data_IF_534254844602
#
_entry.id   IF_534254844602
#
_cell.length_a   1.000
_cell.length_b   1.000
_cell.length_c   1.000
_cell.angle_alpha   90.00
_cell.angle_beta   90.00
_cell.angle_gamma   90.00
#
_symmetry.space_group_name_H-M   'P 1'
#
loop_
_entity.id
_entity.type
_entity.pdbx_description
1 polymer ?
#
# COMPACT_ATOMS: atom_id res chain seq x y z
N UNK A 1 0.36 26.55 22.63
CA UNK A 1 -0.03 26.35 21.01
C UNK A 1 0.12 25.03 21.11
N UNK A 2 -1.01 24.73 20.34
CA UNK A 2 -1.95 23.19 20.28
C UNK A 2 -1.11 22.22 19.42
N UNK A 3 -0.90 21.35 19.91
CA UNK A 3 0.10 20.08 19.45
C UNK A 3 0.39 19.94 17.97
N UNK A 4 -1.19 19.58 17.25
CA UNK A 4 -0.90 19.67 15.80
C UNK A 4 -1.83 21.28 15.61
N UNK A 5 -0.59 21.86 14.40
CA UNK A 5 -0.97 23.40 13.76
C UNK A 5 -0.26 23.38 12.41
N UNK A 6 -0.63 24.61 11.92
CA UNK A 6 0.00 24.81 10.12
C UNK A 6 1.11 24.53 9.93
N UNK A 7 2.08 24.68 11.07
CA UNK A 7 3.39 24.23 10.60
C UNK A 7 4.17 23.35 11.23
N UNK A 8 3.26 22.33 11.29
CA UNK A 8 3.23 20.69 11.98
C UNK A 8 4.64 20.36 11.48
N UNK A 9 5.65 19.69 11.60
CA UNK A 9 6.87 19.41 11.14
C UNK A 9 7.83 20.13 10.42
N UNK A 10 7.43 21.42 9.65
CA UNK A 10 7.48 21.91 9.25
C UNK A 10 8.89 23.33 9.77
N UNK A 11 9.93 23.34 9.66
CA UNK A 11 11.14 23.94 10.48
C UNK A 11 11.59 25.07 10.62
N UNK A 12 11.20 25.47 8.77
CA UNK A 12 12.09 26.59 8.44
C UNK A 12 10.99 27.43 7.53
N UNK A 13 11.12 28.70 7.10
CA UNK A 13 10.46 29.53 6.07
C UNK A 13 10.68 28.71 4.89
N UNK A 14 11.63 28.54 4.29
CA UNK A 14 11.86 27.41 2.83
C UNK A 14 10.64 26.13 3.00
N UNK A 15 10.71 25.11 4.18
CA UNK A 15 9.65 24.15 4.45
C UNK A 15 8.47 24.60 4.31
N UNK A 16 8.03 26.00 5.09
CA UNK A 16 6.62 26.21 5.69
C UNK A 16 6.17 26.60 4.20
N UNK A 17 7.02 27.27 3.42
CA UNK A 17 6.51 27.83 2.26
C UNK A 17 6.26 26.69 0.98
N UNK A 18 7.38 25.50 0.90
CA UNK A 18 7.02 24.17 -0.41
C UNK A 18 5.77 24.23 -0.20
N UNK A 19 5.50 23.72 2.17
CA UNK A 19 4.24 23.22 1.92
C UNK A 19 3.06 23.59 1.71
N UNK A 20 2.62 24.86 1.97
CA UNK A 20 1.52 25.97 2.33
C UNK A 20 1.30 26.27 0.43
N UNK A 21 2.38 26.68 -0.37
CA UNK A 21 2.21 27.00 -1.60
C UNK A 21 2.14 25.83 -2.61
N UNK A 22 2.79 25.08 -2.34
CA UNK A 22 2.75 23.78 -3.28
C UNK A 22 2.29 22.29 -3.37
N UNK A 23 2.30 22.30 -2.31
CA UNK A 23 2.19 20.69 -1.78
C UNK A 23 0.50 20.48 -1.15
N UNK A 24 0.26 21.04 0.02
CA UNK A 24 -0.91 21.35 0.87
C UNK A 24 -2.50 20.42 0.13
N UNK A 25 -2.64 21.62 -1.27
CA UNK A 25 -3.80 21.19 -1.94
C UNK A 25 -3.86 20.88 -3.14
N UNK A 26 -2.92 20.24 -3.06
CA UNK A 26 -2.58 19.18 -4.48
C UNK A 26 -3.78 18.09 -4.33
N UNK A 27 -4.35 17.41 -5.13
CA UNK A 27 -5.28 16.49 -5.07
C UNK A 27 -4.41 15.17 -4.60
N UNK A 28 -5.14 14.02 -4.30
CA UNK A 28 -4.14 12.62 -4.12
C UNK A 28 -4.47 11.83 -4.86
N UNK A 29 -3.69 10.97 -5.24
CA UNK A 29 -3.52 9.97 -6.02
C UNK A 29 -3.33 8.63 -5.11
N UNK A 30 -4.40 8.29 -4.58
CA UNK A 30 -3.80 6.69 -3.56
C UNK A 30 -3.63 5.85 -4.52
N UNK A 31 -2.86 5.60 -5.52
CA UNK A 31 -2.66 4.19 -6.25
C UNK A 31 -2.21 2.80 -5.74
N UNK A 32 -2.18 2.62 -4.46
CA UNK A 32 -1.96 1.30 -3.88
C UNK A 32 -3.00 1.50 -2.43
N UNK A 33 -4.15 0.77 -2.07
CA UNK A 33 -4.73 0.81 -0.81
C UNK A 33 -6.01 -0.47 -0.75
N UNK A 34 -6.39 -0.95 0.82
CA UNK A 34 -7.07 -1.73 1.09
C UNK A 34 -8.35 -1.48 1.50
N UNK A 35 -8.86 0.23 1.04
CA UNK A 35 -10.28 0.16 1.64
C UNK A 35 -11.36 -0.78 0.38
N UNK A 36 -12.48 -0.88 0.70
CA UNK A 36 -13.59 -2.27 0.60
C UNK A 36 -14.54 -1.82 -0.47
N UNK A 37 -14.20 -2.10 -1.66
CA UNK A 37 -14.77 -1.32 -2.78
C UNK A 37 -16.51 -1.15 -2.67
N UNK A 38 -16.98 -2.55 -1.83
CA UNK A 38 -18.58 -2.27 -1.77
C UNK A 38 -19.03 -0.93 -0.56
N UNK A 39 -18.19 -0.81 0.10
CA UNK A 39 -18.06 0.47 1.35
C UNK A 39 -18.02 1.73 1.04
N UNK A 40 -17.31 2.27 -0.37
CA UNK A 40 -17.19 3.09 -1.18
C UNK A 40 -18.65 3.04 -2.25
N UNK A 41 -19.16 2.25 -2.50
CA UNK A 41 -20.19 2.15 -3.55
C UNK A 41 -21.87 2.45 -2.99
N UNK A 42 -21.98 1.80 -1.83
CA UNK A 42 -22.57 1.81 -0.80
C UNK A 42 -22.63 3.34 -0.06
N UNK A 43 -21.66 4.13 0.01
CA UNK A 43 -21.22 4.87 0.46
C UNK A 43 -21.67 4.99 1.80
N UNK A 44 -21.21 3.91 2.81
CA UNK A 44 -21.61 3.57 4.31
C UNK A 44 -21.39 4.74 4.91
N UNK A 45 -22.02 4.79 5.78
CA UNK A 45 -22.14 5.70 7.17
C UNK A 45 -21.54 5.16 8.16
N UNK A 46 -21.39 5.94 9.32
CA UNK A 46 -20.16 4.87 10.33
C UNK A 46 -21.48 5.45 11.83
N UNK A 47 -21.75 4.52 12.76
CA UNK A 47 -22.34 4.44 13.60
C UNK A 47 -21.47 5.36 15.04
N UNK A 48 -20.50 5.13 14.75
CA UNK A 48 -19.24 5.87 15.68
C UNK A 48 -17.89 6.33 15.77
N UNK A 49 -16.99 6.83 16.60
CA UNK A 49 -15.92 6.99 15.93
C UNK A 49 -14.93 5.48 16.03
N UNK A 50 -15.19 4.63 16.71
CA UNK A 50 -14.86 2.67 16.58
C UNK A 50 -14.82 2.93 15.80
N UNK A 51 -15.81 2.38 15.23
CA UNK A 51 -16.44 2.10 13.93
C UNK A 51 -15.19 2.70 12.37
N UNK A 52 -14.99 3.81 12.40
CA UNK A 52 -14.25 4.57 11.66
C UNK A 52 -12.71 4.50 11.91
N UNK A 53 -12.23 4.34 12.71
CA UNK A 53 -10.85 4.69 13.33
C UNK A 53 -10.15 3.20 14.39
N UNK A 54 -11.25 2.59 14.72
CA UNK A 54 -10.41 1.24 15.75
C UNK A 54 -10.94 -0.20 14.84
N UNK A 55 -11.86 -0.31 14.63
CA UNK A 55 -12.87 -1.33 13.90
C UNK A 55 -11.75 -2.22 13.05
N UNK A 56 -11.04 -1.81 12.18
CA UNK A 56 -9.48 -2.45 11.44
C UNK A 56 -8.35 -1.83 10.80
N UNK A 57 -7.68 -1.09 12.31
CA UNK A 57 -6.52 -0.64 12.47
C UNK A 57 -5.52 -1.30 13.59
N UNK A 58 -4.97 -2.43 12.53
CA UNK A 58 -3.92 -3.21 13.59
C UNK A 58 -2.82 -2.35 13.80
N UNK A 59 -2.37 -1.46 13.65
CA UNK A 59 -1.20 -0.63 14.10
C UNK A 59 -1.80 -0.24 15.04
N UNK A 60 -2.79 0.52 15.75
CA UNK A 60 -3.32 0.38 17.39
C UNK A 60 -3.72 -0.63 18.30
N UNK A 61 -4.17 -1.90 17.41
CA UNK A 61 -4.26 -2.73 18.05
C UNK A 61 -2.87 -3.30 18.83
N UNK A 62 -1.71 -3.43 18.20
CA UNK A 62 -0.45 -3.67 17.85
C UNK A 62 0.11 -2.89 19.56
N UNK A 63 0.08 -1.78 19.77
CA UNK A 63 0.19 -0.56 20.57
C UNK A 63 -0.83 -1.40 22.00
N UNK A 64 -2.22 -1.35 21.74
CA UNK A 64 -2.86 -1.57 22.76
C UNK A 64 -2.48 -2.64 23.81
N UNK A 65 -1.76 -4.18 22.40
CA UNK A 65 -1.38 -5.28 23.34
C UNK A 65 -0.15 -4.86 24.00
N UNK A 66 0.78 -4.22 22.89
CA UNK A 66 2.11 -3.75 23.94
C UNK A 66 1.62 -2.81 25.29
N UNK A 67 0.40 -2.36 25.23
CA UNK A 67 0.21 -1.49 26.24
C UNK A 67 -0.34 -2.60 27.73
N UNK A 68 -0.36 -3.82 27.40
CA UNK A 68 -1.57 -4.24 28.31
C UNK A 68 -2.84 -4.61 27.98
N UNK A 69 -3.51 -4.30 27.36
CA UNK A 69 -4.56 -3.85 27.26
C UNK A 69 -5.07 -5.16 26.73
N UNK A 70 -6.09 -5.76 28.15
CA UNK A 70 -7.00 -7.45 27.11
C UNK A 70 -7.33 -7.34 26.16
N UNK A 71 -7.38 -8.17 25.32
CA UNK A 71 -7.92 -8.53 24.02
C UNK A 71 -9.52 -8.18 23.85
N UNK A 72 -9.65 -8.46 24.90
CA UNK A 72 -11.51 -8.35 24.67
C UNK A 72 -12.04 -6.58 24.55
N UNK A 73 -11.14 -6.10 25.21
CA UNK A 73 -11.40 -4.41 25.22
C UNK A 73 -10.17 -4.21 23.00
N UNK A 74 -9.83 -5.20 22.82
CA UNK A 74 -9.19 -5.11 21.32
C UNK A 74 -10.48 -5.58 20.27
N UNK A 75 -9.96 -7.36 20.30
CA UNK A 75 -11.26 -7.87 18.74
C UNK A 75 -12.03 -8.36 19.20
N UNK A 76 -12.35 -8.61 20.70
CA UNK A 76 -12.90 -9.02 21.61
C UNK A 76 -14.76 -8.13 21.87
N UNK A 77 -15.76 -8.90 22.56
CA UNK A 77 -16.73 -8.13 22.30
C UNK A 77 -17.24 -6.54 23.52
N UNK A 78 -16.25 -6.17 23.89
CA UNK A 78 -16.17 -5.26 25.14
C UNK A 78 -17.17 -4.16 23.80
N UNK A 79 -17.80 -3.25 24.65
CA UNK A 79 -18.62 -1.98 23.79
C UNK A 79 -17.68 -0.89 23.02
N UNK A 80 -17.84 -0.51 21.87
CA UNK A 80 -17.31 0.47 21.49
C UNK A 80 -16.63 1.28 21.99
N UNK A 81 -17.26 2.16 23.30
CA UNK A 81 -16.60 3.28 24.02
C UNK A 81 -15.42 2.51 25.11
N UNK A 82 -15.86 1.65 25.27
CA UNK A 82 -15.02 0.81 26.40
C UNK A 82 -13.63 0.35 25.56
N UNK A 83 -13.58 0.06 24.54
CA UNK A 83 -12.85 0.31 23.59
C UNK A 83 -12.25 1.28 23.08
N UNK A 84 -12.28 2.09 22.83
CA UNK A 84 -12.52 3.72 22.66
C UNK A 84 -11.65 4.51 23.89
N UNK A 85 -11.98 4.42 25.16
CA UNK A 85 -11.23 4.57 26.58
C UNK A 85 -9.79 3.79 26.02
N UNK A 86 -10.02 2.54 25.94
CA UNK A 86 -8.70 1.68 26.35
C UNK A 86 -7.75 1.89 24.85
N UNK A 87 -8.39 2.50 24.58
CA UNK A 87 -7.09 3.08 23.00
C UNK A 87 -6.44 4.69 23.48
N UNK A 88 -7.59 5.31 24.14
CA UNK A 88 -7.25 6.70 24.49
C UNK A 88 -6.16 6.84 25.60
N UNK A 89 -6.65 5.73 27.04
CA UNK A 89 -5.48 5.30 27.24
C UNK A 89 -3.98 4.82 26.87
N UNK A 90 -4.09 4.29 25.90
CA UNK A 90 -2.96 3.67 25.11
C UNK A 90 -2.47 4.64 24.48
N UNK A 91 -3.32 5.47 23.44
CA UNK A 91 -2.64 6.62 22.64
C UNK A 91 -1.79 7.54 23.63
N UNK A 92 -2.00 8.26 25.12
CA UNK A 92 -0.91 9.06 25.79
C UNK A 92 0.00 8.03 25.69
N UNK A 93 0.50 6.61 25.91
CA UNK A 93 1.54 5.96 26.38
C UNK A 93 2.52 6.17 24.54
N UNK A 94 2.00 6.54 23.56
CA UNK A 94 2.81 5.98 22.37
C UNK A 94 3.70 7.56 22.06
N UNK A 95 4.40 7.96 23.03
CA UNK A 95 5.05 9.19 22.92
C UNK A 95 6.15 8.66 22.08
N UNK A 96 6.98 9.36 20.81
CA UNK A 96 7.29 9.07 19.63
C UNK A 96 7.22 7.88 18.59
N UNK A 97 5.97 7.43 18.68
CA UNK A 97 5.53 6.38 18.07
C UNK A 97 4.07 7.09 17.12
N UNK A 98 4.27 6.96 15.80
CA UNK A 98 3.54 7.18 14.56
C UNK A 98 2.37 7.57 14.72
N UNK A 99 1.57 6.33 15.96
CA UNK A 99 0.43 6.62 16.38
C UNK A 99 -0.15 7.93 17.13
N UNK A 100 0.79 8.90 17.71
CA UNK A 100 0.79 9.85 18.77
C UNK A 100 0.58 10.79 17.11
N UNK A 101 1.29 10.84 16.04
CA UNK A 101 1.22 11.82 15.13
C UNK A 101 -0.45 11.83 14.46
N UNK A 102 -0.35 10.68 13.71
CA UNK A 102 -2.07 10.14 13.05
C UNK A 102 -2.81 10.55 13.78
N UNK A 103 -2.96 9.77 15.06
CA UNK A 103 -4.35 10.11 15.86
C UNK A 103 -4.42 11.51 15.81
N UNK A 104 -3.63 12.29 16.22
CA UNK A 104 -4.05 13.76 16.54
C UNK A 104 -4.04 14.88 14.92
N UNK A 105 -3.08 14.41 13.81
CA UNK A 105 -3.80 14.65 12.68
C UNK A 105 -4.68 14.06 12.10
N UNK A 106 -5.89 13.09 12.29
CA UNK A 106 -6.59 12.77 12.15
C UNK A 106 -7.93 13.29 12.39
N UNK A 107 -7.67 13.50 13.94
CA UNK A 107 -8.91 14.46 14.87
C UNK A 107 -8.98 15.67 14.15
N UNK A 108 -7.52 16.31 14.39
CA UNK A 108 -7.59 17.82 13.47
C UNK A 108 -8.29 17.73 12.37
N UNK A 109 -7.96 17.13 11.21
CA UNK A 109 -8.56 17.19 9.51
C UNK A 109 -10.23 17.01 9.60
N UNK A 110 -10.42 15.84 10.53
CA UNK A 110 -11.70 15.12 10.21
C UNK A 110 -12.58 16.02 11.36
N UNK A 111 -11.99 15.74 12.41
CA UNK A 111 -13.08 16.15 13.78
C UNK A 111 -12.79 18.10 14.40
N UNK A 112 -12.09 18.69 13.49
CA UNK A 112 -11.22 19.94 14.10
C UNK A 112 -11.13 19.93 15.78
N UNK A 113 -10.46 18.75 15.99
CA UNK A 113 -9.94 18.89 17.46
C UNK A 113 -8.72 18.63 17.67
N UNK A 114 -8.17 19.66 18.27
CA UNK A 114 -6.82 19.72 18.01
C UNK A 114 -6.05 19.60 19.71
N UNK A 115 -6.92 19.18 20.62
CA UNK A 115 -6.71 18.62 22.19
C UNK A 115 -6.13 17.30 21.40
N UNK A 116 -4.97 17.25 23.17
CA UNK A 116 -4.78 15.79 22.76
C UNK A 116 -5.63 14.75 22.93
N UNK A 117 -5.90 13.29 22.89
CA UNK A 117 -6.91 12.75 23.48
C UNK A 117 -5.80 11.55 24.25
N UNK A 118 -6.58 11.20 25.99
CA UNK A 118 -5.67 10.62 27.13
C UNK A 118 -6.93 10.20 27.56
N UNK A 119 -6.42 9.55 28.46
CA UNK A 119 -7.48 8.53 29.38
C UNK A 119 -8.41 9.70 30.56
N UNK A 120 -7.84 11.29 30.26
CA UNK A 120 -9.21 11.64 31.07
C UNK A 120 -9.94 12.74 30.34
N UNK A 121 -9.81 12.56 29.20
CA UNK A 121 -10.90 13.43 27.97
C UNK A 121 -11.54 12.55 27.25
N UNK A 122 -11.30 10.51 27.17
CA UNK A 122 -12.22 10.16 25.87
C UNK A 122 -13.83 10.11 26.24
N UNK A 123 -14.31 10.68 27.16
CA UNK A 123 -15.61 10.49 26.85
C UNK A 123 -16.10 11.83 26.16
N UNK A 124 -15.30 13.09 26.70
CA UNK A 124 -15.56 14.44 25.82
C UNK A 124 -15.04 14.36 24.41
N UNK A 125 -14.25 13.90 24.20
CA UNK A 125 -13.78 13.46 23.04
C UNK A 125 -14.91 12.64 21.69
N UNK A 126 -15.24 11.68 22.65
CA UNK A 126 -16.04 10.34 21.86
C UNK A 126 -17.17 11.04 21.61
N UNK A 127 -17.73 11.98 22.89
CA UNK A 127 -19.00 12.64 22.25
C UNK A 127 -19.26 13.42 20.95
N UNK A 128 -18.03 14.45 21.38
CA UNK A 128 -18.15 15.80 19.95
C UNK A 128 -17.21 15.14 19.12
N UNK A 129 -16.81 13.60 18.81
CA UNK A 129 -16.72 12.84 17.41
C UNK A 129 -17.88 12.44 16.93
N UNK A 130 -18.55 11.94 17.55
CA UNK A 130 -19.70 10.84 17.21
C UNK A 130 -21.38 12.05 16.78
N UNK A 131 -20.86 13.53 17.76
CA UNK A 131 -21.99 14.59 17.39
C UNK A 131 -21.34 14.59 15.83
N UNK A 132 -20.58 15.06 15.61
CA UNK A 132 -19.57 16.02 14.23
C UNK A 132 -19.98 14.47 13.39
N UNK A 133 -19.76 13.23 13.64
CA UNK A 133 -20.13 12.31 12.54
C UNK A 133 -21.58 12.25 11.88
N UNK A 134 -22.53 12.53 13.04
CA UNK A 134 -24.01 12.73 12.76
C UNK A 134 -24.22 13.92 11.90
N UNK A 135 -23.92 14.89 12.47
CA UNK A 135 -24.72 16.54 12.18
C UNK A 135 -23.95 16.52 10.36
N UNK A 136 -22.93 16.29 10.80
CA UNK A 136 -21.99 16.07 9.47
C UNK A 136 -22.09 15.03 8.36
N UNK A 137 -23.17 14.08 8.37
CA UNK A 137 -23.20 13.11 7.82
C UNK A 137 -22.29 12.16 6.94
N UNK A 138 -21.61 12.22 7.90
CA UNK A 138 -20.05 11.09 7.49
C UNK A 138 -20.24 10.07 6.91
N UNK A 139 -20.23 10.10 5.49
CA UNK A 139 -19.97 8.73 4.52
C UNK A 139 -18.33 8.32 4.33
N UNK A 140 -17.95 7.30 3.46
CA UNK A 140 -16.95 6.85 2.58
C UNK A 140 -16.50 7.91 1.77
N UNK A 141 -17.54 8.09 1.11
CA UNK A 141 -17.31 8.99 -0.24
C UNK A 141 -17.19 10.70 0.70
N UNK A 142 -17.92 11.05 1.15
CA UNK A 142 -17.61 12.37 1.57
C UNK A 142 -15.78 12.33 2.60
N UNK A 143 -15.54 11.25 3.22
CA UNK A 143 -14.10 11.58 4.04
C UNK A 143 -13.04 11.15 2.84
N UNK A 144 -13.80 10.79 1.83
CA UNK A 144 -13.20 10.95 0.07
C UNK A 144 -12.95 12.45 -0.37
N UNK A 145 -14.05 12.36 -0.39
CA UNK A 145 -13.85 14.12 -1.06
C UNK A 145 -13.58 15.00 -0.36
N UNK A 146 -13.79 15.10 1.10
CA UNK A 146 -12.72 16.06 2.29
C UNK A 146 -11.09 16.05 2.41
N UNK A 147 -11.05 14.68 1.58
CA UNK A 147 -9.42 14.62 1.16
C UNK A 147 -8.89 14.68 0.22
N UNK A 148 -9.65 15.78 -0.78
CA UNK A 148 -9.12 16.14 -2.33
C UNK A 148 -8.90 14.73 -2.47
N UNK A 149 -9.60 13.19 -2.59
CA UNK A 149 -8.85 12.05 -3.45
C UNK A 149 -9.31 12.30 -4.44
N UNK A 150 -8.40 12.42 -5.87
CA UNK A 150 -9.10 11.81 -6.86
C UNK A 150 -8.57 10.78 -7.82
N UNK A 151 -8.08 9.68 -7.22
CA UNK A 151 -7.74 8.68 -7.57
C UNK A 151 -7.54 7.87 -6.63
N UNK A 152 -8.63 6.13 -6.44
CA UNK A 152 -7.97 5.47 -5.31
C UNK A 152 -7.60 3.98 -6.51
N UNK A 153 -6.75 3.03 -6.24
CA UNK A 153 -6.92 1.82 -6.60
C UNK A 153 -6.85 0.94 -5.60
N UNK A 154 -8.07 0.30 -5.44
CA UNK A 154 -8.05 -0.87 -4.32
C UNK A 154 -7.36 -2.05 -4.70
N UNK A 155 -6.98 -3.40 -4.12
CA UNK A 155 -6.42 -4.52 -4.20
C UNK A 155 -7.14 -5.47 -4.00
N UNK A 156 -7.62 -5.87 -5.24
CA UNK A 156 -8.53 -7.09 -5.77
C UNK A 156 -7.83 -8.28 -6.35
N UNK A 157 -8.36 -9.53 -5.90
CA UNK A 157 -8.16 -10.75 -6.48
C UNK A 157 -8.09 -11.01 -7.18
N UNK A 158 -7.23 -11.78 -8.45
CA UNK A 158 -7.94 -12.22 -9.78
C UNK A 158 -8.96 -12.96 -9.93
N UNK A 159 -10.03 -13.51 -9.12
CA UNK A 159 -10.98 -14.01 -9.04
C UNK A 159 -12.13 -12.94 -8.91
N UNK A 160 -12.05 -11.45 -8.66
CA UNK A 160 -13.30 -10.75 -8.57
C UNK A 160 -14.02 -10.35 -9.80
N UNK A 161 -15.13 -10.09 -9.30
CA UNK A 161 -16.12 -9.68 -10.30
C UNK A 161 -15.93 -8.05 -11.04
N UNK A 162 -15.13 -7.43 -9.70
CA UNK A 162 -15.08 -5.71 -10.27
C UNK A 162 -16.57 -5.06 -9.75
N UNK A 163 -17.72 -5.87 -9.55
CA UNK A 163 -18.67 -5.42 -9.86
C UNK A 163 -18.90 -4.17 -9.03
N UNK A 164 -18.42 -3.44 -8.05
CA UNK A 164 -18.34 -2.40 -7.17
C UNK A 164 -17.91 -1.21 -7.88
N UNK A 165 -16.80 -1.55 -8.47
CA UNK A 165 -16.28 -0.61 -9.70
C UNK A 165 -16.75 0.03 -11.02
N UNK A 166 -17.76 -1.32 -11.28
CA UNK A 166 -18.54 -0.76 -12.76
C UNK A 166 -19.51 0.37 -12.13
N UNK A 167 -20.37 -0.48 -10.93
CA UNK A 167 -21.36 0.59 -10.11
C UNK A 167 -21.02 2.16 -9.47
N UNK A 168 -19.88 2.12 -9.15
CA UNK A 168 -19.08 3.58 -8.84
C UNK A 168 -19.26 4.66 -10.17
N UNK A 169 -18.46 3.63 -11.16
CA UNK A 169 -18.06 4.41 -12.48
C UNK A 169 -19.53 4.71 -12.85
N UNK A 170 -20.76 4.57 -12.26
CA UNK A 170 -22.04 5.32 -13.04
C UNK A 170 -22.71 6.29 -11.98
N UNK A 171 -21.87 6.40 -11.01
CA UNK A 171 -22.39 7.72 -10.05
C UNK A 171 -22.11 8.54 -10.36
N UNK A 172 -23.38 9.49 -10.67
CA UNK A 172 -22.51 11.06 -11.63
C UNK A 172 -22.40 12.33 -9.99
N UNK A 173 -22.66 11.68 -9.07
CA UNK A 173 -22.32 13.03 -8.02
C UNK A 173 -21.39 12.32 -7.32
N UNK A 174 -20.22 11.21 -7.10
CA UNK A 174 -18.82 10.84 -7.02
C UNK A 174 -17.81 11.09 -8.12
N UNK A 175 -17.30 11.90 -8.11
CA UNK A 175 -16.22 12.35 -9.29
C UNK A 175 -14.78 11.46 -8.75
N UNK A 176 -14.28 11.04 -7.82
CA UNK A 176 -12.90 10.33 -7.33
C UNK A 176 -13.11 8.95 -8.20
N UNK A 177 -11.64 8.68 -8.80
CA UNK A 177 -12.21 7.43 -9.92
C UNK A 177 -11.44 6.01 -9.02
N UNK A 178 -12.02 5.22 -8.98
CA UNK A 178 -12.07 3.85 -8.02
C UNK A 178 -11.70 3.25 -8.57
N UNK A 179 -10.68 2.37 -8.99
CA UNK A 179 -9.94 1.58 -10.21
C UNK A 179 -9.63 0.26 -9.27
N UNK A 180 -9.51 -0.82 -9.64
CA UNK A 180 -8.61 -1.85 -9.25
C UNK A 180 -7.23 -1.94 -9.35
N UNK A 181 -6.72 -2.71 -8.84
CA UNK A 181 -5.42 -3.68 -8.81
C UNK A 181 -5.29 -4.99 -8.94
N UNK A 182 -5.13 -5.57 -9.56
CA UNK A 182 -4.61 -6.61 -10.08
C UNK A 182 -3.70 -7.40 -8.87
N UNK A 183 -4.56 -8.10 -8.04
CA UNK A 183 -2.86 -9.13 -6.95
C UNK A 183 -3.79 -10.21 -7.05
N UNK A 184 -2.42 -11.07 -7.71
CA UNK A 184 -2.26 -12.65 -7.73
C UNK A 184 -1.44 -13.43 -6.73
N UNK A 185 -1.83 -13.22 -5.58
CA UNK A 185 -1.08 -13.46 -4.67
C UNK A 185 -1.37 -15.82 -4.42
N UNK A 186 -2.50 -15.76 -4.76
CA UNK A 186 -2.75 -16.98 -4.28
C UNK A 186 -2.45 -18.15 -5.99
N UNK A 187 -2.47 -16.85 -6.96
CA UNK A 187 -1.72 -17.95 -8.05
C UNK A 187 0.22 -18.16 -7.74
N UNK A 188 0.18 -17.66 -6.92
CA UNK A 188 2.22 -17.73 -6.84
C UNK A 188 2.08 -18.80 -5.84
N UNK A 189 1.65 -18.70 -4.55
CA UNK A 189 2.02 -19.05 -3.45
C UNK A 189 1.03 -19.81 -2.59
N UNK A 190 0.01 -19.97 -3.13
CA UNK A 190 -1.38 -21.29 -3.05
C UNK A 190 -0.72 -22.85 -3.24
N UNK A 191 -0.89 -23.25 -2.09
CA UNK A 191 -0.42 -24.71 -2.00
C UNK A 191 -1.82 -25.75 -1.74
N UNK A 192 -1.36 -27.45 -2.20
CA UNK A 192 -2.93 -28.03 -2.07
C UNK A 192 -4.33 -27.46 -2.62
N UNK A 193 -4.98 -27.99 -1.70
CA UNK A 193 -6.29 -27.74 -1.83
C UNK A 193 -6.52 -26.25 -1.63
N UNK A 194 -5.92 -25.83 -1.60
CA UNK A 194 -6.31 -23.80 -2.02
C UNK A 194 -6.39 -23.19 -3.41
N UNK A 195 -4.82 -24.08 -3.62
CA UNK A 195 -4.60 -23.83 -4.72
C UNK A 195 -5.08 -24.54 -6.18
N UNK A 196 -5.79 -26.26 -5.87
CA UNK A 196 -6.68 -26.86 -6.83
C UNK A 196 -8.55 -25.80 -6.83
N UNK A 197 -8.55 -24.88 -5.46
CA UNK A 197 -9.87 -24.35 -5.69
C UNK A 197 -9.61 -23.12 -6.42
N UNK A 198 -8.23 -22.55 -6.56
CA UNK A 198 -8.51 -21.06 -6.92
C UNK A 198 -8.30 -21.74 -8.83
N UNK A 199 -7.68 -22.54 -9.07
CA UNK A 199 -7.72 -22.90 -10.36
C UNK A 199 -8.82 -23.40 -11.09
N UNK A 200 -9.40 -24.32 -10.38
CA UNK A 200 -10.93 -24.33 -10.53
C UNK A 200 -12.10 -22.88 -10.46
N UNK A 201 -11.84 -22.16 -9.77
CA UNK A 201 -12.56 -21.08 -9.95
C UNK A 201 -12.26 -19.76 -10.96
N UNK A 202 -10.72 -20.44 -11.32
CA UNK A 202 -10.04 -19.36 -12.69
C UNK A 202 -10.53 -19.92 -13.88
N UNK A 203 -10.86 -21.13 -13.87
CA UNK A 203 -11.44 -22.37 -14.81
C UNK A 203 -12.70 -21.55 -14.99
N UNK A 204 -13.43 -21.82 -14.17
CA UNK A 204 -14.97 -21.40 -14.25
C UNK A 204 -15.24 -20.22 -14.78
N UNK A 205 -14.82 -19.01 -14.05
CA UNK A 205 -15.06 -17.19 -14.60
C UNK A 205 -14.21 -17.02 -15.91
N UNK A 206 -13.08 -18.17 -16.37
CA UNK A 206 -12.29 -17.70 -17.95
C UNK A 206 -13.16 -18.34 -18.94
N UNK A 207 -13.62 -19.50 -18.92
CA UNK A 207 -14.41 -20.09 -19.13
C UNK A 207 -13.50 -21.40 -20.47
N UNK A 208 -11.51 -21.02 -19.57
CA UNK A 208 -10.63 -21.53 -20.35
C UNK A 208 -10.37 -22.83 -19.44
N UNK A 209 -10.55 -24.46 -19.96
CA UNK A 209 -10.54 -25.51 -19.75
C UNK A 209 -8.75 -25.90 -19.30
N UNK A 210 -8.41 -25.48 -18.01
CA UNK A 210 -6.75 -25.67 -17.90
C UNK A 210 -6.53 -27.19 -17.27
N UNK A 211 -5.78 -27.68 -18.59
CA UNK A 211 -4.79 -28.83 -18.87
C UNK A 211 -3.40 -29.05 -17.98
N UNK A 212 -3.16 -28.24 -18.20
CA UNK A 212 -1.64 -27.75 -18.35
C UNK A 212 -1.06 -26.46 -17.78
N UNK A 213 0.37 -26.50 -17.50
CA UNK A 213 0.62 -24.94 -17.32
C UNK A 213 0.27 -24.09 -18.26
N UNK A 214 0.46 -23.89 -19.78
CA UNK A 214 0.54 -22.99 -20.66
C UNK A 214 -1.82 -22.44 -20.50
N UNK A 215 -2.13 -23.60 -20.42
CA UNK A 215 -3.88 -23.00 -20.42
C UNK A 215 -4.18 -22.28 -19.02
N UNK A 216 -3.19 -22.77 -17.94
CA UNK A 216 -3.41 -22.14 -16.66
C UNK A 216 -2.64 -20.25 -16.86
N UNK A 217 -1.95 -20.20 -17.39
CA UNK A 217 -1.28 -18.76 -18.01
C UNK A 217 -1.89 -17.66 -19.14
N UNK A 218 -2.63 -18.89 -20.01
CA UNK A 218 -3.81 -18.46 -20.86
C UNK A 218 -5.23 -17.68 -20.01
N UNK A 219 -5.64 -18.67 -18.81
CA UNK A 219 -6.17 -17.62 -17.90
C UNK A 219 -6.08 -16.98 -17.17
N UNK A 220 -5.21 -16.78 -16.77
CA UNK A 220 -4.57 -15.67 -16.26
C UNK A 220 -4.11 -14.42 -16.88
N UNK A 221 -3.81 -14.88 -17.78
CA UNK A 221 -4.10 -13.14 -18.83
C UNK A 221 -5.45 -13.48 -19.21
N UNK A 222 -6.12 -13.54 -19.34
CA UNK A 222 -7.74 -13.41 -19.60
C UNK A 222 -8.04 -12.81 -18.34
N UNK A 223 -7.67 -12.64 -17.15
CA UNK A 223 -7.85 -12.16 -16.13
C UNK A 223 -7.17 -10.85 -16.12
N UNK A 224 -6.33 -10.61 -16.81
CA UNK A 224 -5.37 -9.46 -16.61
C UNK A 224 -6.24 -8.69 -17.39
N UNK A 225 -6.76 -9.18 -18.67
CA UNK A 225 -7.35 -8.48 -19.87
C UNK A 225 -8.73 -8.05 -19.40
N UNK A 226 -9.59 -8.58 -18.35
CA UNK A 226 -10.67 -9.08 -17.89
C UNK A 226 -10.14 -7.14 -16.95
N UNK A 227 -9.29 -7.24 -16.09
CA UNK A 227 -8.85 -6.16 -15.02
C UNK A 227 -8.41 -4.34 -16.17
N UNK A 228 -7.97 -5.30 -17.18
CA UNK A 228 -7.64 -3.94 -18.18
C UNK A 228 -8.76 -2.97 -18.70
N UNK A 229 -9.89 -3.93 -19.06
CA UNK A 229 -11.38 -3.40 -19.91
C UNK A 229 -11.71 -2.73 -18.58
N UNK A 230 -11.60 -3.40 -17.12
CA UNK A 230 -12.37 -2.28 -15.70
C UNK A 230 -11.22 -1.03 -15.59
N UNK A 231 -10.56 -0.66 -16.27
CA UNK A 231 -9.53 0.66 -16.51
C UNK A 231 -8.41 0.02 -15.13
N UNK A 232 -8.05 -1.03 -15.09
CA UNK A 232 -6.71 -1.22 -14.41
C UNK A 232 -5.18 -1.37 -15.01
N UNK A 233 -4.72 -0.41 -14.52
CA UNK A 233 -2.92 -0.12 -14.90
C UNK A 233 -2.13 -0.62 -13.81
N UNK A 234 -2.32 -1.36 -12.80
CA UNK A 234 -1.47 -1.66 -12.02
C UNK A 234 -1.80 -3.12 -11.20
N UNK A 235 -0.67 -4.04 -11.14
CA UNK A 235 -0.92 -5.19 -10.37
C UNK A 235 0.16 -4.82 -9.17
N UNK A 236 -0.39 -6.05 -7.73
CA UNK A 236 0.53 -6.09 -6.62
C UNK A 236 0.95 -7.05 -6.25
N UNK A 237 1.96 -7.72 -6.03
CA UNK A 237 2.68 -8.88 -5.50
C UNK A 237 2.90 -8.64 -4.16
N UNK A 238 2.13 -9.52 -3.23
CA UNK A 238 2.64 -9.64 -1.89
C UNK A 238 3.56 -11.09 -1.73
N UNK A 239 5.34 -11.03 -2.09
CA UNK A 239 6.24 -11.59 -1.25
C UNK A 239 6.65 -11.80 0.22
N UNK A 240 6.86 -12.94 0.71
CA UNK A 240 7.85 -13.28 1.53
C UNK A 240 9.40 -12.91 1.55
N UNK A 241 9.74 -13.22 0.63
CA UNK A 241 10.79 -12.90 -0.31
C UNK A 241 10.92 -13.22 -2.14
N UNK A 242 12.07 -12.49 -2.12
CA UNK A 242 12.53 -12.75 -3.94
C UNK A 242 13.68 -13.66 -4.01
N UNK A 243 12.93 -14.78 -4.37
CA UNK A 243 14.00 -15.87 -4.89
C UNK A 243 13.55 -16.00 -6.22
N UNK A 244 14.93 -16.52 -7.13
CA UNK A 244 15.11 -16.63 -8.79
C UNK A 244 15.40 -18.31 -8.45
N UNK A 245 14.68 -18.60 -9.76
CA UNK A 245 15.43 -20.34 -9.97
C UNK A 245 14.80 -20.90 -11.48
N UNK A 246 15.80 -20.50 -12.65
CA UNK A 246 14.67 -20.84 -13.85
C UNK A 246 14.31 -22.25 -14.43
N UNK A 247 13.21 -22.19 -14.89
CA UNK A 247 12.88 -23.64 -15.72
C UNK A 247 12.13 -23.38 -16.78
N UNK A 248 12.42 -24.19 -17.53
CA UNK A 248 11.98 -24.60 -19.07
C UNK A 248 10.47 -25.05 -18.74
N UNK A 249 9.95 -25.39 -19.97
CA UNK A 249 8.55 -25.64 -20.40
C UNK A 249 7.91 -26.73 -19.86
N UNK A 250 9.06 -27.90 -20.11
CA UNK A 250 8.72 -29.46 -19.36
C UNK A 250 8.69 -29.08 -17.73
N UNK A 251 9.65 -28.52 -17.21
CA UNK A 251 10.03 -28.27 -15.88
C UNK A 251 8.37 -28.12 -15.61
N UNK A 252 8.14 -26.61 -15.75
CA UNK A 252 7.03 -25.89 -15.42
C UNK A 252 5.87 -26.68 -15.42
N UNK A 253 5.46 -27.50 -16.34
CA UNK A 253 4.38 -28.47 -16.50
C UNK A 253 4.32 -29.46 -15.30
N UNK A 254 5.46 -30.10 -15.20
CA UNK A 254 5.79 -31.16 -14.07
C UNK A 254 5.28 -30.44 -12.78
N UNK A 255 5.44 -29.36 -12.41
CA UNK A 255 5.55 -28.80 -11.19
C UNK A 255 4.04 -28.24 -11.39
N UNK A 256 3.46 -27.51 -12.17
CA UNK A 256 1.96 -27.75 -12.09
C UNK A 256 1.37 -28.84 -12.16
N UNK A 257 1.34 -29.89 -12.68
CA UNK A 257 0.52 -31.22 -12.02
C UNK A 257 1.08 -32.01 -10.76
N UNK A 258 2.40 -31.50 -10.73
CA UNK A 258 2.33 -31.89 -9.22
C UNK A 258 1.35 -30.87 -7.71
N UNK A 259 1.17 -29.46 -8.05
CA UNK A 259 0.38 -28.93 -7.67
C UNK A 259 -0.79 -29.41 -7.73
N UNK A 260 -1.64 -29.67 -8.71
CA UNK A 260 -2.97 -29.82 -9.34
C UNK A 260 -3.59 -31.73 -8.61
N UNK A 261 -2.12 -32.37 -8.27
CA UNK A 261 -2.49 -33.33 -7.81
C UNK A 261 -1.98 -33.57 -6.11
N UNK A 262 -1.98 -32.15 -5.91
CA UNK A 262 -1.42 -32.35 -4.13
C UNK A 262 -0.27 -32.60 -4.13
N UNK A 263 0.89 -32.87 -4.52
CA UNK A 263 2.01 -33.09 -4.32
C UNK A 263 2.77 -32.02 -4.30
N UNK A 264 3.66 -32.20 -2.83
CA UNK A 264 4.27 -31.26 -2.15
C UNK A 264 5.33 -30.85 -3.01
N UNK A 265 5.71 -29.90 -3.45
CA UNK A 265 7.02 -28.96 -4.30
C UNK A 265 7.93 -29.04 -2.91
N UNK A 266 9.26 -29.46 -3.58
CA UNK A 266 10.47 -29.40 -2.74
C UNK A 266 10.75 -27.64 -2.80
N UNK A 267 11.74 -27.13 -1.97
CA UNK A 267 12.71 -25.70 -1.84
C UNK A 267 12.49 -25.54 -3.47
N UNK A 268 13.38 -25.48 -4.21
CA UNK A 268 13.71 -25.61 -5.36
C UNK A 268 12.96 -25.45 -6.38
N UNK A 269 11.81 -26.26 -6.26
CA UNK A 269 10.85 -26.66 -7.45
C UNK A 269 9.35 -25.18 -6.89
N UNK A 270 9.35 -24.53 -5.86
CA UNK A 270 8.64 -23.83 -5.60
C UNK A 270 8.81 -22.46 -6.18
N UNK A 271 10.76 -22.21 -6.01
CA UNK A 271 10.82 -21.09 -6.58
C UNK A 271 10.84 -21.13 -7.80
N UNK A 272 11.34 -22.02 -8.65
CA UNK A 272 11.06 -22.65 -10.27
C UNK A 272 9.58 -22.24 -10.36
N UNK A 273 8.50 -22.82 -9.83
CA UNK A 273 6.89 -22.33 -10.06
C UNK A 273 6.81 -20.86 -10.09
N UNK A 274 7.27 -20.39 -9.21
CA UNK A 274 6.42 -19.04 -8.74
C UNK A 274 7.46 -18.25 -9.87
N UNK A 275 8.86 -18.21 -9.77
CA UNK A 275 9.14 -17.74 -10.94
C UNK A 275 8.35 -17.36 -12.33
N UNK A 276 8.58 -18.89 -12.82
CA UNK A 276 7.65 -19.32 -14.37
C UNK A 276 6.53 -18.22 -14.23
N UNK A 277 5.50 -18.05 -13.07
CA UNK A 277 4.60 -17.11 -13.07
C UNK A 277 4.49 -16.15 -12.96
N UNK A 278 5.60 -15.66 -11.83
CA UNK A 278 5.85 -14.06 -12.03
C UNK A 278 6.48 -13.75 -13.35
N UNK A 279 7.23 -14.25 -14.26
CA UNK A 279 7.93 -14.21 -15.82
C UNK A 279 7.01 -13.79 -16.60
N UNK A 280 5.65 -14.86 -16.52
CA UNK A 280 4.80 -14.58 -17.34
C UNK A 280 3.79 -13.39 -17.21
N UNK A 281 3.29 -12.93 -15.67
CA UNK A 281 2.38 -11.95 -15.60
C UNK A 281 3.51 -10.87 -15.87
N UNK A 282 4.25 -10.67 -15.77
CA UNK A 282 5.12 -9.42 -16.30
C UNK A 282 5.49 -9.05 -17.77
N UNK A 283 5.14 -10.40 -18.53
CA UNK A 283 5.09 -9.94 -19.61
C UNK A 283 3.38 -9.90 -20.15
N UNK A 284 2.44 -9.77 -19.38
CA UNK A 284 1.29 -9.76 -19.25
C UNK A 284 1.20 -8.12 -19.43
N UNK A 285 1.59 -7.77 -18.21
CA UNK A 285 1.73 -6.66 -17.85
C UNK A 285 2.67 -4.95 -18.85
N UNK A 286 3.47 -6.00 -19.08
CA UNK A 286 4.22 -5.02 -19.91
C UNK A 286 3.80 -4.87 -21.35
N UNK A 287 3.19 -5.89 -21.34
CA UNK A 287 2.07 -5.56 -23.26
C UNK A 287 1.08 -4.87 -23.08
N UNK A 288 0.61 -4.32 -21.68
CA UNK A 288 -0.51 -3.63 -21.48
C UNK A 288 -0.34 -2.22 -21.27
N UNK A 289 1.17 -1.59 -20.95
CA UNK A 289 1.86 -0.76 -20.13
C UNK A 289 1.58 -0.48 -18.58
N UNK A 290 1.46 -1.61 -18.14
CA UNK A 290 0.46 -1.89 -16.61
C UNK A 290 1.94 -1.32 -15.63
N UNK A 291 1.65 -1.08 -14.15
CA UNK A 291 2.55 -1.08 -13.12
C UNK A 291 3.07 -2.04 -12.56
N UNK A 292 3.94 -2.83 -12.47
CA UNK A 292 4.12 -3.86 -11.36
C UNK A 292 4.48 -3.51 -9.89
N UNK A 293 3.66 -3.92 -9.31
CA UNK A 293 4.35 -3.55 -7.45
C UNK A 293 5.15 -4.87 -7.20
N UNK A 294 5.90 -4.95 -6.44
CA UNK A 294 6.30 -5.84 -5.93
C UNK A 294 6.93 -5.65 -4.29
N UNK A 295 5.81 -5.77 -3.26
CA UNK A 295 5.82 -5.59 -1.66
C UNK A 295 6.71 -7.34 -1.42
N UNK A 296 7.99 -6.93 -0.37
CA UNK A 296 8.79 -8.26 -0.06
C UNK A 296 8.88 -8.20 1.44
N UNK A 297 8.88 -8.92 2.14
CA UNK A 297 9.88 -9.09 3.29
C UNK A 297 9.03 -9.71 4.66
N UNK A 298 7.50 -9.80 4.43
CA UNK A 298 6.76 -10.28 5.80
C UNK A 298 6.56 -11.28 6.25
N UNK A 299 7.10 -11.73 7.24
CA UNK A 299 6.45 -12.57 7.39
C UNK A 299 5.53 -12.78 8.75
N UNK A 300 4.67 -13.61 8.39
CA UNK A 300 3.26 -13.17 8.58
C UNK A 300 2.82 -14.77 9.51
N UNK A 301 1.95 -13.84 10.73
CA UNK A 301 1.36 -15.33 11.82
C UNK A 301 2.00 -15.91 12.70
N UNK A 302 2.94 -15.14 13.10
CA UNK A 302 3.82 -15.60 14.09
C UNK A 302 3.53 -15.88 15.65
N UNK A 303 2.15 -15.42 16.08
CA UNK A 303 1.66 -15.63 17.09
C UNK A 303 0.49 -17.03 16.83
N UNK A 304 1.05 -17.98 16.97
CA UNK A 304 0.09 -19.42 16.82
C UNK A 304 -1.12 -19.16 17.49
N UNK A 305 -0.82 -18.88 18.85
CA UNK A 305 -2.47 -18.55 19.61
C UNK A 305 -2.95 -17.93 19.37
N UNK A 306 -2.49 -16.88 18.83
CA UNK A 306 -3.71 -15.65 18.37
C UNK A 306 -4.21 -15.54 17.59
N UNK A 307 -3.32 -16.32 16.08
CA UNK A 307 -4.07 -17.07 14.85
C UNK A 307 -4.89 -17.61 15.21
N UNK A 308 -4.96 -18.85 15.79
CA UNK A 308 -6.52 -19.43 16.21
C UNK A 308 -7.56 -19.02 16.99
N UNK A 309 -7.05 -17.60 17.59
CA UNK A 309 -8.03 -16.59 18.55
C UNK A 309 -8.67 -15.74 17.43
N UNK A 310 -7.85 -15.00 16.65
CA UNK A 310 -8.67 -13.50 16.35
C UNK A 310 -8.29 -13.96 14.28
N UNK A 311 -7.73 -15.12 13.97
CA UNK A 311 -7.08 -14.88 12.61
C UNK A 311 -5.84 -13.83 12.15
N UNK A 312 -5.84 -14.00 10.62
CA UNK A 312 -4.93 -13.54 10.31
C UNK A 312 -5.44 -11.80 9.98
N UNK A 313 -4.06 -10.82 10.01
CA UNK A 313 -4.50 -9.55 9.46
C UNK A 313 -3.83 -9.23 10.58
N UNK A 314 -4.08 -9.49 11.79
CA UNK A 314 -4.19 -8.98 13.48
C UNK A 314 -3.45 -8.42 14.40
N UNK A 315 -2.31 -7.87 12.88
CA UNK A 315 -0.88 -7.57 14.26
C UNK A 315 -0.28 -8.54 14.59
N UNK A 316 0.14 -9.33 13.84
CA UNK A 316 1.07 -10.68 14.35
C UNK A 316 2.16 -10.84 13.36
N UNK A 317 2.14 -9.98 12.57
CA UNK A 317 3.08 -10.12 11.41
C UNK A 317 4.08 -9.13 11.51
N UNK A 318 5.67 -9.38 11.00
CA UNK A 318 6.64 -8.53 10.85
C UNK A 318 7.83 -8.58 10.16
N UNK A 319 9.27 -8.03 10.37
CA UNK A 319 9.87 -7.91 9.16
C UNK A 319 10.47 -9.07 9.18
N UNK A 320 10.67 -9.97 7.76
CA UNK A 320 11.70 -10.97 7.49
C UNK A 320 13.35 -10.30 7.16
N UNK A 321 14.08 -11.03 7.50
CA UNK A 321 15.64 -10.86 7.13
C UNK A 321 15.77 -11.46 5.87
N UNK A 322 15.61 -11.12 4.83
CA UNK A 322 15.89 -12.31 3.69
C UNK A 322 17.56 -11.95 3.52
N UNK A 323 18.21 -13.15 2.57
CA UNK A 323 19.65 -13.08 2.74
C UNK A 323 19.63 -13.09 0.99
N UNK A 324 20.93 -12.85 0.94
CA UNK A 324 21.15 -13.13 -0.67
C UNK A 324 20.12 -12.39 -1.92
N UNK A 325 19.21 -11.65 -1.39
CA UNK A 325 18.44 -10.48 -1.97
C UNK A 325 19.27 -9.63 -3.45
N UNK A 326 20.48 -8.92 -3.32
CA UNK A 326 20.58 -8.82 -4.68
C UNK A 326 21.09 -9.78 -5.44
N UNK A 327 21.53 -11.14 -5.66
CA UNK A 327 21.54 -11.83 -6.51
C UNK A 327 20.14 -12.05 -7.07
N UNK A 328 19.31 -12.19 -6.42
CA UNK A 328 18.31 -12.76 -6.47
C UNK A 328 17.12 -11.97 -7.21
N UNK A 329 17.05 -10.41 -6.88
CA UNK A 329 16.59 -9.61 -7.51
C UNK A 329 17.13 -9.13 -8.86
N UNK A 330 18.65 -8.86 -9.14
CA UNK A 330 19.25 -8.80 -10.50
C UNK A 330 19.03 -9.79 -11.26
N UNK A 331 18.89 -11.28 -11.03
CA UNK A 331 18.62 -12.57 -11.57
C UNK A 331 16.95 -12.68 -12.11
N UNK A 332 16.33 -12.18 -11.57
CA UNK A 332 14.50 -11.94 -11.71
C UNK A 332 14.56 -10.81 -12.86
N UNK A 333 15.03 -9.77 -12.36
CA UNK A 333 14.57 -8.35 -13.43
C UNK A 333 15.36 -9.17 -14.51
N UNK A 334 16.51 -9.27 -14.56
CA UNK A 334 17.88 -9.56 -15.39
C UNK A 334 16.66 -10.67 -16.73
N UNK A 335 15.73 -11.77 -16.03
CA UNK A 335 15.66 -12.44 -16.97
C UNK A 335 13.69 -12.17 -17.40
N UNK A 336 13.22 -11.17 -16.98
CA UNK A 336 12.54 -10.33 -16.89
C UNK A 336 12.50 -9.29 -18.22
N UNK A 337 13.75 -8.49 -18.41
CA UNK A 337 14.60 -7.54 -19.08
C UNK A 337 15.17 -9.05 -20.60
N UNK A 338 15.20 -9.73 -20.37
CA UNK A 338 16.11 -10.64 -21.52
C UNK A 338 14.77 -11.34 -22.34
N UNK A 339 13.47 -11.24 -21.48
CA UNK A 339 12.29 -11.64 -22.64
C UNK A 339 11.74 -10.70 -23.23
N UNK A 340 12.15 -8.86 -22.77
CA UNK A 340 11.40 -7.63 -23.31
C UNK A 340 10.18 -8.20 -22.33
N UNK A 341 9.98 -8.07 -21.30
CA UNK A 341 8.50 -8.66 -20.37
C UNK A 341 8.79 -7.87 -19.19
N UNK A 342 9.67 -7.25 -19.34
CA UNK A 342 9.45 -5.80 -18.07
C UNK A 342 8.93 -4.82 -18.03
N UNK A 343 7.77 -4.74 -16.98
CA UNK A 343 7.35 -3.60 -17.38
C UNK A 343 7.60 -2.23 -16.40
N UNK A 344 7.27 -1.16 -16.22
CA UNK A 344 7.03 -0.01 -15.17
C UNK A 344 7.25 -1.69 -14.33
N UNK A 345 8.32 -0.91 -13.31
CA UNK A 345 8.38 -1.67 -11.88
C UNK A 345 8.22 -0.57 -10.57
N UNK A 346 7.97 -1.10 -9.65
CA UNK A 346 7.70 -0.60 -8.23
C UNK A 346 8.10 -1.75 -7.09
N UNK A 347 9.00 -1.53 -6.75
CA UNK A 347 9.43 -2.28 -5.44
C UNK A 347 9.76 -1.84 -3.98
N UNK A 348 8.64 -2.26 -2.85
CA UNK A 348 8.70 -2.26 -1.43
C UNK A 348 9.48 -3.12 -0.85
N UNK A 349 10.54 -2.64 -0.14
CA UNK A 349 10.89 -4.03 1.31
C UNK A 349 10.54 -3.41 2.73
N UNK A 350 9.94 -4.12 3.28
CA UNK A 350 9.85 -4.14 4.43
C UNK A 350 11.03 -3.81 5.49
N UNK A 351 11.68 -4.53 5.12
CA UNK A 351 13.73 -4.28 6.36
C UNK A 351 14.32 -3.58 5.68
N UNK A 352 14.16 -1.98 6.36
CA UNK A 352 14.78 -1.04 5.92
C UNK A 352 16.87 -1.00 5.69
N UNK A 353 16.87 -2.25 6.37
CA UNK A 353 18.67 -2.55 6.05
C UNK A 353 19.01 -3.02 4.49
N UNK A 354 17.48 -3.12 3.56
CA UNK A 354 18.09 -3.73 2.40
C UNK A 354 17.74 -2.62 1.55
N UNK A 355 17.44 -1.23 1.74
CA UNK A 355 16.50 -0.09 0.90
C UNK A 355 18.20 0.52 0.33
N UNK A 356 19.36 0.22 0.07
CA UNK A 356 20.45 0.46 -0.51
C UNK A 356 20.56 -0.68 -1.99
N UNK A 357 20.32 -1.47 -1.20
CA UNK A 357 20.56 -2.81 -1.82
C UNK A 357 19.21 -3.11 -3.18
N UNK A 358 18.00 -2.42 -2.55
CA UNK A 358 16.86 -2.25 -4.13
C UNK A 358 17.28 -1.06 -4.42
N UNK A 359 17.53 0.05 -3.99
CA UNK A 359 17.40 1.28 -4.92
C UNK A 359 18.24 1.22 -5.91
N UNK A 360 19.66 0.82 -5.73
CA UNK A 360 20.92 0.13 -6.76
C UNK A 360 20.94 -0.86 -8.14
N UNK A 361 20.29 -1.80 -7.00
CA UNK A 361 19.26 -3.02 -8.24
C UNK A 361 18.71 -2.24 -9.53
N UNK A 362 17.28 -1.74 -8.69
CA UNK A 362 16.24 -1.69 -9.74
C UNK A 362 16.76 -0.30 -10.74
N UNK A 363 18.17 0.57 -10.18
CA UNK A 363 18.56 1.83 -11.40
C UNK A 363 19.73 0.61 -12.56
N UNK A 364 19.65 -1.03 -12.01
CA UNK A 364 20.19 -1.41 -13.62
C UNK A 364 19.55 -2.13 -14.40
N UNK A 365 18.13 -1.61 -14.52
CA UNK A 365 16.72 -1.35 -15.47
C UNK A 365 16.29 -0.87 -15.32
N UNK A 366 16.55 0.48 -15.72
CA UNK A 366 16.16 1.58 -16.19
C UNK A 366 16.08 1.74 -17.50
N UNK A 367 14.92 1.74 -18.67
CA UNK A 367 14.97 1.71 -19.46
C UNK A 367 13.77 3.03 -20.49
N UNK A 368 15.24 3.64 -21.57
CA UNK A 368 14.71 4.80 -22.44
C UNK A 368 13.38 4.38 -23.01
N UNK A 369 12.56 5.08 -23.41
CA UNK A 369 11.22 5.35 -24.40
C UNK A 369 9.83 4.58 -23.57
N UNK A 370 10.26 4.33 -22.25
CA UNK A 370 8.87 4.35 -21.35
C UNK A 370 8.87 6.03 -20.72
N UNK A 371 7.44 5.62 -19.70
CA UNK A 371 8.10 6.84 -18.48
C UNK A 371 9.14 7.10 -17.99
N UNK A 372 9.55 8.52 -17.22
CA UNK A 372 10.44 8.52 -17.04
C UNK A 372 11.09 7.97 -15.42
N UNK A 373 11.82 7.22 -14.94
CA UNK A 373 12.04 6.35 -14.07
C UNK A 373 11.10 5.15 -13.90
N UNK A 374 11.08 4.36 -14.87
CA UNK A 374 10.00 3.34 -14.93
C UNK A 374 10.23 2.32 -14.02
N UNK A 375 11.55 2.45 -13.53
CA UNK A 375 11.99 1.50 -12.45
C UNK A 375 12.01 2.23 -11.30
N UNK A 376 11.25 2.18 -9.62
CA UNK A 376 10.58 2.99 -8.72
C UNK A 376 11.25 2.15 -7.93
N UNK A 377 11.72 3.01 -6.59
CA UNK A 377 12.12 2.31 -5.28
C UNK A 377 11.04 3.27 -4.50
N UNK A 378 9.53 2.23 -4.01
CA UNK A 378 8.63 2.51 -3.48
C UNK A 378 8.62 3.31 -2.15
N UNK A 379 7.56 4.08 -1.65
CA UNK A 379 7.49 5.01 -0.96
C UNK A 379 7.78 4.16 0.30
N UNK A 380 7.83 4.49 1.64
CA UNK A 380 8.86 3.52 2.78
C UNK A 380 7.18 2.61 3.44
N UNK A 381 7.25 1.53 3.48
CA UNK A 381 6.03 0.45 3.29
C UNK A 381 5.82 0.01 4.81
N UNK A 382 4.60 0.00 5.12
CA UNK A 382 4.13 -0.59 6.74
C UNK A 382 4.92 0.32 7.70
N UNK A 383 5.70 -0.73 8.30
CA UNK A 383 6.62 -0.18 9.79
C UNK A 383 7.50 0.94 9.29
N UNK A 384 8.07 0.64 8.13
CA UNK A 384 8.65 2.46 7.30
C UNK A 384 7.61 3.26 6.81
N UNK A 385 6.68 3.16 6.90
CA UNK A 385 5.53 4.37 6.79
C UNK A 385 5.92 5.37 8.07
N UNK A 386 6.69 5.82 8.30
CA UNK A 386 6.76 6.58 9.48
C UNK A 386 7.87 7.53 9.34
N UNK A 387 8.22 8.75 10.16
CA UNK A 387 8.89 10.20 9.95
C UNK A 387 10.00 9.24 9.56
N UNK A 388 10.69 8.56 10.32
CA UNK A 388 12.11 8.09 10.26
C UNK A 388 12.45 7.09 8.77
N UNK A 389 11.46 6.35 8.53
CA UNK A 389 11.57 5.64 7.64
C UNK A 389 11.11 5.85 6.35
N UNK A 390 10.52 6.96 6.01
CA UNK A 390 10.53 7.70 4.95
C UNK A 390 11.60 8.63 4.49
N UNK A 391 11.91 8.95 5.54
CA UNK A 391 13.38 10.16 5.18
C UNK A 391 14.58 9.22 5.23
N UNK A 392 14.50 7.99 5.59
CA UNK A 392 15.73 6.66 5.00
C UNK A 392 15.42 6.34 3.80
N UNK A 393 14.15 5.92 3.01
CA UNK A 393 13.76 5.64 1.78
C UNK A 393 13.94 7.35 1.02
N UNK A 394 13.74 8.47 1.16
CA UNK A 394 13.74 9.40 0.39
C UNK A 394 15.33 9.75 0.03
N UNK A 395 16.07 9.68 0.93
CA UNK A 395 17.05 9.77 0.81
C UNK A 395 17.94 8.98 -0.14
N UNK A 396 17.61 7.41 0.24
CA UNK A 396 18.04 6.47 -0.51
C UNK A 396 17.88 6.54 -1.97
N UNK A 397 16.45 6.44 -2.06
CA UNK A 397 16.12 7.19 -3.37
C UNK A 397 16.87 8.15 -4.16
N UNK A 398 17.57 9.48 -3.50
CA UNK A 398 17.86 10.31 -3.87
C UNK A 398 19.07 10.21 -4.45
N UNK A 399 20.24 9.36 -3.34
CA UNK A 399 21.39 8.51 -3.73
C UNK A 399 21.72 8.02 -4.65
N UNK A 400 20.62 6.91 -4.90
CA UNK A 400 21.02 5.98 -5.74
C UNK A 400 19.65 5.96 -7.36
N UNK A 401 19.20 7.10 -7.13
CA UNK A 401 17.76 7.04 -8.48
C UNK A 401 17.96 9.02 -8.22
N UNK A 402 16.60 8.68 -9.12
CA UNK A 402 16.34 10.60 -9.63
C UNK A 402 15.07 10.62 -7.98
N UNK A 403 15.49 11.27 -7.43
CA UNK A 403 14.10 11.71 -6.20
C UNK A 403 12.89 12.73 -6.94
N UNK A 404 13.47 13.75 -7.99
CA UNK A 404 12.64 14.09 -8.87
C UNK A 404 11.22 13.30 -9.59
N UNK A 405 11.81 12.38 -9.81
CA UNK A 405 10.76 11.28 -10.67
C UNK A 405 10.28 10.81 -9.48
N UNK A 406 10.33 11.02 -8.79
CA UNK A 406 9.89 9.72 -7.18
C UNK A 406 7.92 9.67 -7.50
N UNK A 407 7.42 8.28 -7.70
CA UNK A 407 5.86 8.24 -8.18
C UNK A 407 4.95 8.74 -6.67
N UNK A 408 5.95 9.28 -5.20
CA UNK A 408 5.01 9.92 -3.95
C UNK A 408 4.64 8.33 -3.34
N UNK A 409 3.60 9.01 -2.32
CA UNK A 409 3.05 8.91 -1.46
C UNK A 409 1.32 7.51 -2.24
N UNK A 410 1.56 6.43 -1.12
CA UNK A 410 0.74 5.58 -1.13
C UNK A 410 -0.13 5.19 0.23
N UNK A 411 -1.26 5.39 0.63
CA UNK A 411 -1.66 5.31 1.98
C UNK A 411 -1.55 3.49 2.21
N UNK A 412 -1.73 2.57 1.63
CA UNK A 412 -1.98 0.91 2.35
C UNK A 412 -2.65 0.39 2.58
N UNK A 413 -3.75 1.92 3.23
CA UNK A 413 -4.91 1.57 3.85
C UNK A 413 -6.15 0.52 3.73
N UNK A 414 -6.93 0.39 4.70
CA UNK A 414 -8.02 0.09 4.86
C UNK A 414 -9.05 1.06 5.66
N UNK A 415 -8.40 1.99 6.18
CA UNK A 415 -9.39 3.41 6.70
C UNK A 415 -9.54 4.39 6.00
N UNK A 416 -10.24 5.03 5.85
CA UNK A 416 -11.06 6.29 5.15
C UNK A 416 -10.90 7.19 5.27
N UNK A 417 -10.33 7.68 6.81
CA UNK A 417 -9.15 8.53 7.48
C UNK A 417 -7.61 8.60 7.20
N UNK A 418 -6.96 7.55 6.62
CA UNK A 418 -5.73 7.31 6.10
C UNK A 418 -4.75 8.53 5.43
N UNK A 419 -5.61 9.06 4.76
CA UNK A 419 -5.82 10.28 4.13
C UNK A 419 -4.70 10.98 4.75
N UNK A 420 -4.62 11.52 6.31
CA UNK A 420 -3.49 12.16 6.83
C UNK A 420 -2.43 11.98 6.60
N UNK A 421 -2.18 10.30 6.40
CA UNK A 421 -0.57 9.81 5.30
C UNK A 421 -0.09 10.92 4.50
N UNK A 422 -0.91 11.05 3.50
CA UNK A 422 -0.35 12.15 2.02
C UNK A 422 0.00 13.18 2.87
N UNK A 423 -0.58 13.76 4.03
CA UNK A 423 -0.52 15.23 4.87
C UNK A 423 0.85 15.05 5.56
N UNK A 424 1.25 13.93 6.19
CA UNK A 424 1.98 13.36 6.73
C UNK A 424 3.36 13.44 5.55
N UNK A 425 3.21 12.47 5.33
CA UNK A 425 4.25 12.31 3.83
C UNK A 425 4.75 14.07 3.48
N UNK A 426 3.80 14.72 2.92
CA UNK A 426 4.17 16.16 2.22
C UNK A 426 4.79 17.11 2.88
N UNK A 427 4.13 17.21 4.13
CA UNK A 427 5.35 17.68 5.40
C UNK A 427 6.53 17.47 5.87
N UNK A 428 6.76 16.06 6.00
CA UNK A 428 8.21 15.37 6.06
C UNK A 428 8.83 16.14 4.47
N UNK A 429 8.53 15.42 3.24
CA UNK A 429 9.25 16.05 2.42
C UNK A 429 9.62 17.35 2.73
N UNK A 430 8.62 18.30 1.90
CA UNK A 430 8.86 19.29 2.23
C UNK A 430 10.02 20.34 3.74
N UNK A 431 10.04 19.45 4.32
CA UNK A 431 10.85 19.78 5.63
C UNK A 431 12.12 19.20 5.59
N UNK A 432 12.44 17.66 4.50
CA UNK A 432 13.82 17.59 4.05
C UNK A 432 14.36 18.48 3.16
N UNK A 433 13.21 18.71 2.14
CA UNK A 433 13.73 19.71 1.32
C UNK A 433 14.28 21.17 1.39
N UNK A 434 13.24 21.37 2.40
CA UNK A 434 13.60 23.02 3.48
C UNK A 434 14.75 22.87 3.84
N UNK A 435 15.37 22.06 4.31
CA UNK A 435 16.83 21.53 5.13
C UNK A 435 18.08 21.66 4.35
N UNK A 436 17.85 20.94 2.83
CA UNK A 436 18.91 20.82 1.92
C UNK A 436 19.05 22.13 1.51
N UNK A 437 18.03 22.74 1.30
CA UNK A 437 17.91 24.25 1.02
C UNK A 437 18.68 25.37 1.99
N UNK A 438 18.57 25.13 2.82
CA UNK A 438 18.75 26.16 4.44
C UNK A 438 20.34 25.47 4.67
N UNK A 439 20.44 24.55 4.57
CA UNK A 439 21.79 23.83 4.73
C UNK A 439 22.85 23.72 3.44
N UNK A 440 22.64 24.84 1.95
CA UNK A 440 23.34 25.22 1.03
C UNK A 440 23.55 24.05 -0.25
N UNK A 441 22.83 22.92 0.41
CA UNK A 441 23.01 21.21 -0.46
C UNK A 441 22.70 21.06 -1.81
N UNK A 442 21.51 22.22 -1.97
CA UNK A 442 20.52 22.60 -2.97
C UNK A 442 20.43 23.91 -3.11
N UNK A 443 20.29 24.07 -4.58
CA UNK A 443 19.94 26.17 -4.59
C UNK A 443 18.26 26.23 -4.25
N UNK A 444 18.21 27.46 -3.64
CA UNK A 444 16.77 28.39 -3.01
C UNK A 444 16.03 28.74 -4.71
N UNK A 445 15.85 27.80 -5.49
CA UNK A 445 15.00 28.05 -6.83
C UNK A 445 13.98 27.43 -6.40
N UNK A 446 12.51 28.53 -6.45
CA UNK A 446 11.50 27.60 -6.29
C UNK A 446 10.93 27.48 -7.74
N UNK A 447 11.58 27.63 -8.65
CA UNK A 447 10.96 26.90 -9.78
C UNK A 447 11.14 25.50 -9.96
N UNK A 448 12.21 25.26 -9.60
CA UNK A 448 13.15 24.18 -9.83
C UNK A 448 12.41 23.25 -8.20
N UNK A 449 12.39 23.79 -7.28
CA UNK A 449 11.37 23.36 -5.91
C UNK A 449 10.07 22.88 -6.25
N UNK A 450 9.78 23.75 -7.15
CA UNK A 450 8.05 23.77 -7.23
C UNK A 450 7.68 22.78 -7.91
N UNK A 451 8.59 22.54 -9.14
CA UNK A 451 8.84 21.28 -9.88
C UNK A 451 9.15 20.03 -9.17
N UNK A 452 9.89 20.05 -8.32
CA UNK A 452 9.74 18.84 -7.00
C UNK A 452 8.72 18.62 -6.49
N UNK A 453 8.73 19.26 -5.88
CA UNK A 453 7.92 19.18 -4.51
C UNK A 453 6.17 18.87 -5.85
N UNK A 454 5.25 19.61 -6.37
CA UNK A 454 4.72 19.28 -7.19
C UNK A 454 4.31 17.82 -8.05
N UNK A 455 5.86 17.61 -8.52
CA UNK A 455 5.96 16.18 -9.05
C UNK A 455 5.59 15.13 -7.93
N UNK A 456 6.39 15.47 -7.00
CA UNK A 456 6.24 13.94 -6.44
C UNK A 456 5.26 14.20 -5.29
N UNK A 457 4.43 14.98 -5.11
CA UNK A 457 2.93 14.99 -4.53
C UNK A 457 1.99 14.86 -5.20
N UNK A 458 1.82 14.93 -6.85
CA UNK A 458 0.81 14.30 -7.82
C UNK A 458 0.95 13.85 -9.00
N UNK A 459 2.23 15.28 -9.66
CA UNK A 459 2.28 14.84 -11.36
C UNK A 459 3.01 13.29 -11.55
N UNK A 460 3.63 12.94 -10.80
CA UNK A 460 4.47 11.84 -11.41
C UNK A 460 3.47 10.37 -11.41
N UNK A 461 2.88 10.17 -10.45
CA UNK A 461 1.83 9.16 -10.15
C UNK A 461 1.15 9.38 -11.18
N UNK A 462 0.17 10.27 -11.33
CA UNK A 462 -0.39 10.75 -12.50
C UNK A 462 0.27 10.24 -13.96
N UNK A 463 1.62 10.59 -14.24
CA UNK A 463 2.00 10.45 -15.57
C UNK A 463 2.45 8.99 -15.62
N UNK A 464 2.77 8.57 -14.60
CA UNK A 464 3.56 7.16 -14.55
C UNK A 464 2.49 5.55 -14.53
N UNK A 465 1.29 6.58 -13.73
CA UNK A 465 0.05 5.20 -13.89
C UNK A 465 -0.92 5.44 -15.22
N UNK A 466 -1.05 6.71 -15.99
CA UNK A 466 -1.98 6.91 -16.92
C UNK A 466 -3.44 6.38 -16.92
N UNK A 467 -4.00 7.27 -15.56
CA UNK A 467 -5.27 6.38 -15.07
C UNK A 467 -6.78 6.94 -15.81
#
# INVERSE_FOLDING_TARGET
>A
MAFIHENFLLNSKVAQKLYHEFAEDLPIIDYHCHLEPQEIMENKSFDSIYDLWLSGDHYKWRAMRANGVDEALITGDASPLEKFKAWSETLENTIGNPLFHWSHLELAKYFGITNTLNGKNYNEIWEKCNDILKNKNYTTQKLINLSNVEVICTTDSPLDCLKYHSEIIKQDNFKTKVLPTFRPDEALDSDGDKFISFVKQLEEITLVKINNFNDYLIALENRVEYFHQKNCRLSDHGLMDIEFYPSDLETQNILFEKKMNNIALNKIEKIQYKSAVLIALAGFYSKRNWAMQIHFGVIRNNNQIMLKKVGVNAGFDSIYDQQNLAVNLNNLLNKMNELNSLPKTIIYNLNPSVNDVVASTIANFQNSGLVKSNMQYGAGWWFSDTKRGMLRQLTTLADHGLLMNFVGMLTDSRSFISYTRHEYFRRILCNLIGKWVTDGEIPDDYQLLEKLITGICYKNALSYFEF
#
